data_IF_951463627072
#
_entry.id   IF_951463627072
#
_cell.length_a   1.000
_cell.length_b   1.000
_cell.length_c   1.000
_cell.angle_alpha   90.00
_cell.angle_beta   90.00
_cell.angle_gamma   90.00
#
_symmetry.space_group_name_H-M   'P 1'
#
loop_
_entity.id
_entity.type
_entity.pdbx_description
1 polymer ?
#
# COMPACT_ATOMS: atom_id res chain seq x y z
N UNK A 1 -22.60 -57.43 -51.85
CA UNK A 1 -21.95 -58.09 -50.26
C UNK A 1 -23.14 -56.98 -49.55
N UNK A 2 -24.21 -57.39 -49.44
CA UNK A 2 -25.38 -56.22 -48.57
C UNK A 2 -24.97 -56.93 -46.87
N UNK A 3 -24.68 -56.34 -46.04
CA UNK A 3 -24.19 -57.28 -44.60
C UNK A 3 -25.61 -56.94 -44.11
N UNK A 4 -25.77 -57.82 -43.28
CA UNK A 4 -27.29 -58.33 -42.27
C UNK A 4 -27.30 -57.41 -41.29
N UNK A 5 -28.66 -57.09 -41.73
CA UNK A 5 -29.25 -55.59 -40.13
C UNK A 5 -28.68 -55.94 -38.81
N UNK A 6 -28.76 -56.86 -38.64
CA UNK A 6 -28.22 -57.53 -37.32
C UNK A 6 -26.68 -56.82 -36.63
N UNK A 7 -25.67 -57.45 -37.75
CA UNK A 7 -24.20 -57.03 -37.53
C UNK A 7 -24.19 -54.94 -37.84
N UNK A 8 -25.13 -54.13 -38.30
CA UNK A 8 -25.18 -53.36 -38.10
C UNK A 8 -25.65 -52.74 -36.99
N UNK A 9 -26.69 -53.15 -35.68
CA UNK A 9 -26.73 -52.82 -35.01
C UNK A 9 -25.85 -53.38 -33.63
N UNK A 10 -25.32 -54.74 -33.79
CA UNK A 10 -24.16 -54.85 -32.82
C UNK A 10 -23.30 -53.90 -33.11
N UNK A 11 -22.85 -53.50 -34.33
CA UNK A 11 -21.59 -52.23 -34.31
C UNK A 11 -22.27 -51.18 -34.06
N UNK A 12 -23.13 -50.37 -33.99
CA UNK A 12 -24.00 -49.01 -33.44
C UNK A 12 -24.03 -49.49 -31.52
N UNK A 13 -24.18 -50.80 -31.07
CA UNK A 13 -24.50 -50.31 -30.03
C UNK A 13 -22.71 -50.54 -29.30
N UNK A 14 -22.12 -51.25 -29.61
CA UNK A 14 -20.62 -50.78 -29.35
C UNK A 14 -20.04 -49.51 -29.34
N UNK A 15 -20.20 -48.45 -30.17
CA UNK A 15 -20.18 -47.30 -30.49
C UNK A 15 -20.49 -45.97 -28.98
N UNK A 16 -21.34 -46.70 -28.64
CA UNK A 16 -22.36 -46.02 -27.80
C UNK A 16 -21.59 -46.25 -26.24
N UNK A 17 -20.59 -46.67 -25.82
CA UNK A 17 -19.77 -47.20 -24.93
C UNK A 17 -19.01 -46.48 -24.86
N UNK A 18 -18.48 -45.49 -25.22
CA UNK A 18 -17.29 -44.37 -24.80
C UNK A 18 -17.73 -44.02 -23.49
N UNK A 19 -17.01 -44.43 -22.82
CA UNK A 19 -16.86 -43.87 -20.90
C UNK A 19 -16.94 -42.27 -21.20
N UNK A 20 -17.62 -41.32 -20.93
CA UNK A 20 -17.60 -40.21 -20.59
C UNK A 20 -16.47 -40.20 -19.43
N UNK A 21 -15.40 -39.73 -20.07
CA UNK A 21 -13.84 -39.77 -19.10
C UNK A 21 -14.54 -38.15 -18.76
N UNK A 22 -15.74 -37.99 -17.61
CA UNK A 22 -15.66 -37.32 -16.85
C UNK A 22 -14.72 -36.64 -16.67
N UNK A 23 -13.77 -35.29 -17.55
CA UNK A 23 -12.67 -34.63 -17.03
C UNK A 23 -13.31 -34.35 -15.55
N UNK A 24 -12.77 -34.78 -14.73
CA UNK A 24 -12.39 -34.17 -13.22
C UNK A 24 -11.39 -33.23 -13.55
N UNK A 25 -12.29 -32.10 -13.67
CA UNK A 25 -11.20 -30.62 -13.57
C UNK A 25 -11.19 -30.63 -12.33
N UNK A 26 -9.60 -31.30 -12.07
CA UNK A 26 -8.55 -31.09 -11.07
C UNK A 26 -8.83 -29.85 -11.04
N UNK A 27 -9.15 -29.17 -9.71
CA UNK A 27 -9.11 -28.08 -9.52
C UNK A 27 -7.75 -27.53 -9.63
N UNK A 28 -7.23 -26.81 -10.48
CA UNK A 28 -5.49 -26.65 -10.51
C UNK A 28 -4.98 -25.98 -9.68
N UNK A 29 -4.37 -26.44 -8.67
CA UNK A 29 -3.80 -25.82 -7.74
C UNK A 29 -3.16 -24.62 -7.32
N UNK A 30 -4.04 -23.67 -7.16
CA UNK A 30 -3.62 -22.44 -7.48
C UNK A 30 -1.96 -22.15 -5.91
N UNK A 31 -1.41 -21.56 -6.52
CA UNK A 31 -1.11 -20.95 -8.21
C UNK A 31 -0.70 -22.22 -8.99
N UNK A 32 -1.08 -21.94 -10.45
CA UNK A 32 -0.37 -23.03 -11.28
C UNK A 32 0.72 -22.32 -12.12
N UNK A 33 0.96 -21.47 -11.90
CA UNK A 33 2.45 -20.78 -12.72
C UNK A 33 2.44 -19.24 -12.02
N UNK A 34 3.57 -18.42 -12.80
CA UNK A 34 4.27 -17.31 -11.68
C UNK A 34 3.33 -16.54 -11.48
N UNK A 35 3.15 -15.66 -10.55
CA UNK A 35 2.10 -14.63 -9.88
C UNK A 35 3.15 -13.36 -9.96
N UNK A 36 2.50 -11.90 -10.34
CA UNK A 36 3.05 -10.88 -10.45
C UNK A 36 2.03 -10.38 -9.13
N UNK A 37 3.09 -9.39 -8.66
CA UNK A 37 2.99 -8.30 -7.81
C UNK A 37 3.16 -6.80 -8.35
N UNK A 38 2.13 -6.06 -8.72
CA UNK A 38 1.91 -5.14 -9.50
C UNK A 38 2.57 -4.30 -8.12
N UNK A 39 3.44 -3.56 -8.32
CA UNK A 39 3.61 -2.04 -7.56
C UNK A 39 4.11 -0.89 -7.96
N UNK A 40 2.85 0.01 -7.80
CA UNK A 40 2.73 1.46 -8.48
C UNK A 40 3.50 2.73 -7.73
N UNK A 41 5.22 2.07 -7.55
CA UNK A 41 6.04 3.14 -7.33
C UNK A 41 7.10 2.29 -7.98
N UNK A 42 8.54 3.93 -7.89
CA UNK A 42 9.81 3.10 -8.08
C UNK A 42 10.67 1.90 -7.28
N UNK A 43 11.38 1.08 -8.13
CA UNK A 43 12.11 -0.06 -6.64
C UNK A 43 12.85 0.47 -6.02
N UNK A 44 13.31 0.20 -5.30
CA UNK A 44 14.26 0.72 -3.69
C UNK A 44 13.01 1.12 -2.30
N UNK A 45 11.94 1.57 -3.12
CA UNK A 45 11.11 2.37 -1.87
C UNK A 45 10.51 1.31 -1.35
N UNK A 46 9.70 2.11 0.36
CA UNK A 46 8.93 0.83 0.67
C UNK A 46 7.94 0.19 -0.01
N UNK A 47 7.01 0.30 -0.63
CA UNK A 47 6.59 -0.17 -1.68
C UNK A 47 6.87 -1.78 -1.70
N UNK A 48 8.25 -1.35 -2.30
CA UNK A 48 9.08 -2.39 -3.23
C UNK A 48 9.81 -3.27 -2.43
N UNK A 49 10.32 -2.72 -1.54
CA UNK A 49 10.44 -3.28 -0.32
C UNK A 49 9.99 -4.72 0.23
N UNK A 50 8.68 -4.12 0.42
CA UNK A 50 7.99 -5.23 0.77
C UNK A 50 6.85 -6.20 -0.01
N UNK A 51 6.90 -5.43 -0.77
CA UNK A 51 6.27 -6.63 -2.01
C UNK A 51 7.16 -7.91 -2.04
N UNK A 52 8.80 -7.16 -2.04
CA UNK A 52 9.47 -8.42 -2.29
C UNK A 52 9.58 -9.34 -1.21
N UNK A 53 9.65 -8.95 -0.03
CA UNK A 53 9.85 -9.44 1.55
C UNK A 53 8.28 -10.48 1.31
N UNK A 54 7.23 -10.39 1.02
CA UNK A 54 6.35 -11.05 0.91
C UNK A 54 6.31 -11.78 -0.40
N UNK A 55 6.99 -11.03 -1.19
CA UNK A 55 6.66 -12.29 -2.67
C UNK A 55 7.48 -13.44 -2.81
N UNK A 56 8.97 -13.30 -1.50
CA UNK A 56 9.84 -14.31 -1.65
C UNK A 56 9.14 -15.56 -0.70
N UNK A 57 8.70 -14.48 0.23
CA UNK A 57 7.82 -15.98 1.25
C UNK A 57 6.63 -17.13 0.22
N UNK A 58 6.15 -15.84 -0.23
CA UNK A 58 4.55 -16.73 -1.19
C UNK A 58 5.36 -17.64 -2.09
N UNK A 59 6.53 -17.36 -2.47
CA UNK A 59 7.58 -18.19 -3.99
C UNK A 59 7.86 -19.64 -2.92
N UNK A 60 8.36 -19.23 -2.07
CA UNK A 60 8.91 -20.47 -0.95
C UNK A 60 8.00 -21.31 -0.81
N UNK A 61 6.75 -20.78 -0.13
CA UNK A 61 5.91 -21.71 0.56
C UNK A 61 5.08 -22.57 -0.34
N UNK A 62 4.84 -21.26 -1.77
CA UNK A 62 3.12 -21.99 -2.73
C UNK A 62 3.65 -22.65 -3.97
N UNK A 63 5.27 -22.36 -3.79
CA UNK A 63 5.76 -23.19 -4.97
C UNK A 63 5.82 -22.86 -6.14
N UNK A 64 5.53 -21.33 -6.55
CA UNK A 64 5.52 -20.77 -8.06
C UNK A 64 6.32 -19.44 -7.60
N UNK A 65 6.92 -18.92 -8.55
CA UNK A 65 7.57 -17.52 -8.11
C UNK A 65 6.79 -16.91 -8.04
N UNK A 66 6.48 -15.76 -6.70
CA UNK A 66 5.62 -14.52 -6.97
C UNK A 66 7.08 -13.12 -7.69
N UNK A 67 6.51 -12.58 -8.57
CA UNK A 67 7.43 -11.48 -9.25
C UNK A 67 6.82 -10.01 -9.10
N UNK A 68 7.89 -9.15 -8.90
CA UNK A 68 7.75 -8.15 -8.43
C UNK A 68 7.36 -7.06 -9.52
N UNK A 69 6.46 -6.83 -9.73
CA UNK A 69 6.76 -5.65 -11.65
C UNK A 69 6.34 -4.02 -11.14
N UNK A 70 7.22 -2.94 -10.74
CA UNK A 70 7.20 -1.78 -11.09
C UNK A 70 6.90 -1.35 -11.91
N UNK A 71 5.22 -0.59 -12.17
CA UNK A 71 4.63 0.45 -12.82
C UNK A 71 4.61 1.59 -12.18
N UNK A 72 5.75 2.50 -11.86
CA UNK A 72 5.21 3.84 -11.10
C UNK A 72 4.71 5.17 -12.21
N UNK A 73 3.94 5.51 -11.92
CA UNK A 73 2.94 7.26 -12.68
C UNK A 73 1.76 6.87 -11.53
N UNK A 74 1.15 8.32 -11.63
CA UNK A 74 0.00 8.86 -11.38
C UNK A 74 -0.62 8.45 -9.89
N UNK A 75 0.10 8.88 -8.71
CA UNK A 75 0.07 7.93 -7.80
C UNK A 75 -0.38 6.19 -7.62
N UNK A 76 0.36 5.62 -8.20
CA UNK A 76 0.01 3.74 -8.44
C UNK A 76 -0.93 3.67 -9.25
N UNK A 77 -2.06 4.74 -9.45
CA UNK A 77 -2.98 4.61 -10.67
C UNK A 77 -2.31 3.77 -12.18
N UNK A 78 -1.51 3.65 -12.60
CA UNK A 78 -1.13 3.03 -13.60
C UNK A 78 -0.92 1.17 -13.65
N UNK A 79 -0.64 1.00 -12.10
CA UNK A 79 -0.10 -0.41 -11.51
C UNK A 79 -2.15 -0.98 -11.44
N UNK A 80 -2.51 -0.11 -10.57
CA UNK A 80 -3.74 -0.33 -10.13
C UNK A 80 -4.71 -0.74 -11.28
N UNK A 81 -4.71 -0.07 -12.20
CA UNK A 81 -5.35 -0.05 -13.53
C UNK A 81 -5.09 -1.42 -14.15
N UNK A 82 -3.96 -1.86 -14.43
CA UNK A 82 -3.20 -2.95 -14.90
C UNK A 82 -3.79 -4.24 -14.20
N UNK A 83 -4.08 -4.07 -12.83
CA UNK A 83 -4.37 -4.96 -11.91
C UNK A 83 -6.02 -5.42 -12.31
N UNK A 84 -6.29 -4.00 -12.06
CA UNK A 84 -7.90 -4.03 -12.00
C UNK A 84 -8.15 -4.78 -14.04
N UNK A 85 -7.66 -4.38 -14.64
CA UNK A 85 -7.83 -5.10 -16.22
C UNK A 85 -7.46 -6.27 -16.40
N UNK A 86 -6.80 -7.50 -15.17
CA UNK A 86 -6.26 -8.27 -15.72
C UNK A 86 -7.07 -9.35 -14.94
N UNK A 87 -7.07 -10.80 -15.29
CA UNK A 87 -8.25 -12.13 -15.47
C UNK A 87 -7.96 -11.67 -13.43
N UNK A 88 -9.45 -12.47 -12.89
CA UNK A 88 -9.45 -12.47 -11.47
C UNK A 88 -9.08 -14.11 -11.64
N UNK A 89 -7.90 -14.50 -11.30
CA UNK A 89 -7.10 -15.97 -11.56
C UNK A 89 -6.52 -16.01 -10.35
N UNK A 90 -5.75 -14.84 -9.59
CA UNK A 90 -4.88 -14.50 -8.97
C UNK A 90 -3.45 -14.29 -9.23
N UNK A 91 -3.40 -14.70 -10.45
CA UNK A 91 -2.00 -14.73 -10.81
C UNK A 91 -1.34 -12.95 -11.36
N UNK A 92 -2.45 -12.49 -10.88
CA UNK A 92 -2.06 -10.86 -11.02
C UNK A 92 -2.60 -10.09 -9.68
N UNK A 93 -1.58 -9.41 -8.69
CA UNK A 93 -1.98 -9.09 -7.76
C UNK A 93 -1.60 -7.67 -7.20
N UNK A 94 -2.30 -6.65 -6.35
CA UNK A 94 -1.57 -5.18 -6.00
C UNK A 94 -0.92 -5.46 -5.19
N UNK A 95 0.07 -4.65 -4.71
CA UNK A 95 0.96 -3.97 -3.84
C UNK A 95 0.29 -2.57 -3.27
N UNK A 96 -0.71 -2.56 -2.44
CA UNK A 96 -1.48 -1.00 -2.72
C UNK A 96 -1.01 -0.65 -1.33
N UNK A 97 -1.32 1.07 -1.12
CA UNK A 97 -1.20 1.38 0.03
C UNK A 97 -2.26 2.61 -0.47
N UNK A 98 -2.12 3.71 0.58
CA UNK A 98 -3.29 4.86 1.13
C UNK A 98 -3.87 5.65 -0.22
N UNK A 99 -2.49 5.55 -1.16
CA UNK A 99 -3.07 6.39 -2.22
C UNK A 99 -4.07 6.23 -2.85
N UNK A 100 -4.06 4.70 -3.01
CA UNK A 100 -5.11 3.86 -4.00
C UNK A 100 -6.42 4.23 -3.43
N UNK A 101 -6.69 4.03 -1.75
CA UNK A 101 -7.83 4.10 -1.21
C UNK A 101 -8.52 5.63 -1.76
N UNK A 102 -7.40 6.64 -2.34
CA UNK A 102 -8.12 7.82 -1.88
C UNK A 102 -8.17 8.77 -3.60
N UNK A 103 -7.99 7.29 -4.48
CA UNK A 103 -7.38 7.81 -6.16
C UNK A 103 -8.68 8.65 -6.14
N UNK A 104 -10.05 7.60 -5.95
CA UNK A 104 -11.31 8.57 -6.75
C UNK A 104 -11.59 9.98 -5.88
N UNK A 105 -10.92 10.50 -5.33
CA UNK A 105 -11.47 11.88 -4.52
C UNK A 105 -10.49 12.76 -5.16
N UNK A 106 -9.13 11.99 -5.47
CA UNK A 106 -8.15 13.15 -6.46
C UNK A 106 -8.54 13.52 -8.06
N UNK A 107 -8.45 12.37 -8.72
CA UNK A 107 -8.28 11.76 -9.96
C UNK A 107 -9.57 12.16 -10.64
N UNK A 108 -10.66 13.36 -11.39
CA UNK A 108 -11.63 13.09 -11.66
C UNK A 108 -11.98 12.51 -12.82
N UNK A 109 -11.16 11.78 -13.27
CA UNK A 109 -11.00 10.88 -14.83
C UNK A 109 -10.51 9.57 -14.65
N UNK A 110 -10.73 8.82 -13.45
CA UNK A 110 -10.20 7.55 -13.69
C UNK A 110 -11.46 6.32 -14.48
N UNK A 111 -10.88 5.48 -15.00
CA UNK A 111 -11.66 4.44 -16.05
C UNK A 111 -12.21 3.25 -15.18
N UNK A 112 -11.89 3.30 -13.69
CA UNK A 112 -11.80 2.37 -12.66
C UNK A 112 -11.84 2.80 -11.14
N UNK A 113 -12.44 2.10 -10.07
CA UNK A 113 -11.96 2.77 -8.67
C UNK A 113 -12.04 1.54 -8.43
N UNK A 114 -10.43 1.53 -6.97
CA UNK A 114 -9.90 0.87 -6.58
C UNK A 114 -11.07 0.16 -5.17
N UNK A 115 -11.40 0.89 -5.00
CA UNK A 115 -12.75 0.32 -3.93
C UNK A 115 -13.50 -0.52 -4.73
N UNK A 116 -14.04 -0.30 -5.49
CA UNK A 116 -15.34 -1.04 -6.59
C UNK A 116 -14.32 -2.30 -7.33
N UNK A 117 -13.24 -2.15 -7.84
CA UNK A 117 -12.88 -3.12 -8.95
C UNK A 117 -11.46 -3.73 -8.15
N UNK A 118 -11.52 -3.98 -7.03
CA UNK A 118 -10.58 -4.77 -6.02
C UNK A 118 -11.21 -5.72 -5.17
N UNK A 119 -10.22 -6.73 -4.82
CA UNK A 119 -10.94 -7.54 -3.72
C UNK A 119 -9.24 -7.69 -2.60
N UNK A 120 -9.75 -7.06 -1.52
CA UNK A 120 -8.58 -6.78 -0.23
C UNK A 120 -8.15 -8.27 -0.32
N UNK A 121 -6.87 -8.87 0.10
CA UNK A 121 -6.20 -10.01 0.09
C UNK A 121 -5.58 -10.05 1.76
N UNK A 122 -5.04 -9.28 2.01
CA UNK A 122 -4.34 -8.76 3.44
C UNK A 122 -3.64 -7.50 3.61
N UNK A 123 -3.76 -7.16 4.85
CA UNK A 123 -2.88 -5.83 5.40
C UNK A 123 -1.36 -6.52 5.53
N UNK A 124 -0.31 -6.11 5.42
CA UNK A 124 0.68 -6.32 5.50
C UNK A 124 1.27 -5.71 7.10
N UNK A 125 1.18 -4.26 6.70
CA UNK A 125 1.87 -3.44 7.84
C UNK A 125 1.34 -2.01 7.82
N UNK A 126 1.48 -1.40 9.56
CA UNK A 126 1.11 -0.21 9.24
C UNK A 126 2.67 0.31 9.96
N UNK A 127 2.98 1.71 9.46
CA UNK A 127 3.59 2.50 10.49
C UNK A 127 3.38 3.67 10.60
N UNK A 128 4.05 4.53 11.35
CA UNK A 128 3.84 6.34 11.76
C UNK A 128 4.75 6.68 10.70
N UNK A 129 3.66 8.26 9.92
CA UNK A 129 4.68 8.85 9.38
C UNK A 129 5.61 9.78 10.58
N UNK A 130 6.73 10.25 9.96
CA UNK A 130 7.33 11.30 11.37
C UNK A 130 7.50 12.67 10.98
N UNK A 131 6.91 13.57 11.46
CA UNK A 131 6.83 14.58 11.22
C UNK A 131 8.04 14.95 11.71
N UNK A 132 9.32 15.58 10.40
CA UNK A 132 10.78 15.61 10.29
C UNK A 132 11.05 16.96 9.66
N UNK A 133 11.72 17.78 10.22
CA UNK A 133 12.78 18.51 9.73
C UNK A 133 13.99 19.05 9.84
N UNK A 134 14.75 19.88 8.77
CA UNK A 134 16.02 20.35 8.80
C UNK A 134 16.67 20.54 10.34
N UNK A 135 17.88 19.85 10.82
CA UNK A 135 18.30 20.45 12.10
C UNK A 135 18.59 21.78 12.14
N UNK A 136 19.16 22.57 11.17
CA UNK A 136 19.18 23.82 10.78
C UNK A 136 17.78 24.89 11.72
N UNK A 137 16.72 24.34 11.39
CA UNK A 137 15.76 25.12 11.71
C UNK A 137 15.11 25.51 13.25
N UNK A 138 14.91 26.64 13.86
CA UNK A 138 14.99 26.82 15.15
C UNK A 138 13.50 26.70 15.64
N UNK A 139 13.53 25.17 15.46
CA UNK A 139 12.22 24.14 16.15
C UNK A 139 12.85 22.51 16.84
N UNK A 140 12.29 22.70 17.80
CA UNK A 140 12.92 21.58 18.74
C UNK A 140 11.39 20.71 19.06
N UNK A 141 10.12 20.92 19.04
CA UNK A 141 8.78 20.76 19.32
C UNK A 141 7.68 20.62 17.91
N UNK A 142 6.26 20.04 18.53
CA UNK A 142 5.54 20.60 17.40
C UNK A 142 4.67 21.62 17.70
N UNK A 143 4.30 22.19 18.87
CA UNK A 143 4.33 23.83 19.40
C UNK A 143 4.84 25.07 18.54
N UNK A 144 6.41 24.67 18.79
CA UNK A 144 7.32 25.50 18.33
C UNK A 144 7.25 25.22 16.74
N UNK A 145 7.08 24.02 15.91
CA UNK A 145 6.94 24.49 14.75
C UNK A 145 5.66 25.22 14.05
N UNK A 146 4.83 25.05 14.82
CA UNK A 146 3.44 25.41 14.60
C UNK A 146 3.24 27.18 14.62
N UNK A 147 4.03 27.38 16.06
CA UNK A 147 4.20 29.13 15.63
C UNK A 147 4.79 29.77 15.03
N UNK A 148 6.36 28.93 14.79
CA UNK A 148 7.22 29.20 13.18
C UNK A 148 6.26 29.32 12.05
N UNK A 149 5.55 28.96 11.78
CA UNK A 149 4.91 28.45 10.59
C UNK A 149 3.62 29.75 10.32
N UNK A 150 3.34 29.93 11.78
CA UNK A 150 2.14 31.17 11.86
C UNK A 150 2.78 32.42 11.52
N UNK A 151 4.40 32.58 12.12
CA UNK A 151 4.71 34.20 11.82
C UNK A 151 5.62 33.92 10.55
N UNK A 152 5.38 32.91 9.83
CA UNK A 152 5.56 33.09 8.20
C UNK A 152 5.01 32.57 7.35
N UNK A 153 3.99 33.12 7.10
CA UNK A 153 2.79 32.65 6.56
C UNK A 153 3.36 32.17 4.84
N UNK A 154 3.05 31.30 4.39
CA UNK A 154 3.66 30.79 3.02
C UNK A 154 5.16 30.72 2.36
N UNK A 155 5.70 30.68 3.57
CA UNK A 155 7.35 30.33 3.75
C UNK A 155 7.78 28.65 3.99
N UNK A 156 6.98 28.54 3.94
CA UNK A 156 7.22 26.83 4.74
C UNK A 156 6.86 25.97 4.13
N UNK A 157 7.86 25.35 3.06
CA UNK A 157 7.79 24.18 2.33
C UNK A 157 7.67 23.21 2.70
N UNK A 158 6.45 22.03 1.90
CA UNK A 158 6.73 20.87 2.76
C UNK A 158 6.64 19.54 1.74
N UNK A 159 7.33 18.93 1.66
CA UNK A 159 8.07 18.03 0.71
C UNK A 159 6.85 16.61 0.90
N UNK A 160 6.58 16.40 -0.37
CA UNK A 160 5.80 14.63 0.09
C UNK A 160 6.21 14.39 -1.26
N UNK A 161 6.46 12.57 -2.09
CA UNK A 161 6.42 12.48 -2.76
C UNK A 161 5.50 12.03 -4.74
N UNK A 162 4.50 12.81 -3.99
CA UNK A 162 3.56 13.35 -4.98
C UNK A 162 1.86 13.46 -4.29
N UNK A 163 0.98 13.90 -5.43
CA UNK A 163 -0.17 14.61 -5.20
C UNK A 163 -0.73 13.41 -4.31
N UNK A 164 -1.31 13.28 -3.39
CA UNK A 164 -3.07 12.34 -3.22
C UNK A 164 -2.17 10.79 -2.11
N UNK A 165 -0.53 11.47 -1.88
CA UNK A 165 0.53 10.64 -0.40
C UNK A 165 0.13 10.75 0.40
N UNK A 166 -0.05 9.89 1.13
CA UNK A 166 0.01 9.77 2.91
C UNK A 166 0.74 10.98 3.57
N UNK A 167 1.73 11.39 3.03
CA UNK A 167 3.02 12.67 3.49
C UNK A 167 2.30 13.80 2.74
N UNK A 168 1.87 13.62 1.96
CA UNK A 168 1.23 15.25 1.22
C UNK A 168 -0.56 15.42 2.47
N UNK A 169 -1.25 14.54 2.50
CA UNK A 169 -2.29 14.65 3.38
C UNK A 169 -2.31 14.85 4.71
N UNK A 170 -0.99 14.42 5.25
CA UNK A 170 -0.56 14.57 6.72
C UNK A 170 -0.07 16.01 6.75
N UNK A 171 0.49 16.57 6.09
CA UNK A 171 0.74 18.22 5.62
C UNK A 171 -0.62 18.82 5.89
N UNK A 172 -1.49 18.26 4.46
CA UNK A 172 -3.08 19.10 4.31
C UNK A 172 -3.52 19.27 5.59
N UNK A 173 -3.69 17.71 6.95
CA UNK A 173 -4.49 17.90 7.69
C UNK A 173 -3.65 18.73 9.08
N UNK A 174 -2.42 18.96 8.83
CA UNK A 174 -1.75 19.89 9.86
C UNK A 174 -2.29 21.72 9.63
N UNK A 175 -2.09 21.59 8.49
CA UNK A 175 -2.87 22.94 7.79
C UNK A 175 -4.38 23.11 8.18
N UNK A 176 -5.17 21.98 7.97
CA UNK A 176 -6.44 22.17 8.36
C UNK A 176 -6.82 22.29 10.00
N UNK A 177 -6.24 21.67 10.51
CA UNK A 177 -6.05 21.68 12.47
C UNK A 177 -5.58 23.08 12.69
N UNK A 178 -4.43 23.88 12.14
CA UNK A 178 -3.74 23.95 12.95
C UNK A 178 -3.77 25.90 12.36
N UNK A 179 -4.18 25.85 10.88
CA UNK A 179 -4.23 27.32 10.22
C UNK A 179 -2.58 27.42 9.72
N UNK A 180 -2.06 27.07 9.96
CA UNK A 180 -0.43 27.07 9.29
C UNK A 180 -0.81 27.53 7.79
N UNK A 181 -0.18 28.14 7.00
CA UNK A 181 0.19 28.27 5.86
C UNK A 181 1.38 28.02 5.26
N UNK A 182 1.09 26.39 4.54
CA UNK A 182 2.66 25.97 4.36
C UNK A 182 2.30 25.53 2.71
N UNK A 183 3.40 25.61 1.47
CA UNK A 183 2.90 24.99 0.87
C UNK A 183 3.58 23.94 0.21
N UNK A 184 2.68 23.02 -0.38
CA UNK A 184 2.77 21.86 -0.68
C UNK A 184 4.23 21.52 -2.01
N UNK A 185 5.31 20.76 -1.88
CA UNK A 185 6.49 20.81 -2.80
C UNK A 185 5.92 19.55 -3.20
N UNK A 186 5.71 18.98 -4.57
CA UNK A 186 5.26 17.41 -5.19
C UNK A 186 6.83 16.69 -5.35
N UNK A 187 7.12 15.78 -4.82
CA UNK A 187 8.23 15.32 -5.80
C UNK A 187 8.25 13.95 -6.44
N UNK A 188 8.71 13.42 -6.80
CA UNK A 188 8.94 11.59 -7.78
C UNK A 188 9.39 10.95 -7.09
N UNK A 189 8.87 10.97 -5.52
CA UNK A 189 9.25 9.79 -4.57
C UNK A 189 10.26 10.25 -3.34
N UNK A 190 9.98 9.15 -2.45
CA UNK A 190 10.51 10.08 -1.35
C UNK A 190 12.21 10.30 -1.05
N UNK A 191 13.09 9.34 -2.05
CA UNK A 191 14.21 9.46 -1.58
C UNK A 191 14.86 11.40 -2.72
N UNK A 192 13.94 11.60 -3.50
CA UNK A 192 14.42 12.83 -3.67
C UNK A 192 13.95 14.07 -2.40
N UNK A 193 12.72 13.94 -2.24
CA UNK A 193 12.28 14.69 -1.06
C UNK A 193 13.05 14.73 0.25
N UNK A 194 13.28 13.48 0.67
CA UNK A 194 14.57 13.36 1.33
C UNK A 194 16.03 13.90 1.44
N UNK A 195 16.35 14.27 0.32
CA UNK A 195 17.50 14.78 0.16
C UNK A 195 17.09 16.51 0.20
N UNK A 196 16.18 16.63 -0.80
CA UNK A 196 16.19 18.19 -0.43
C UNK A 196 15.71 18.74 1.04
N UNK A 197 15.26 18.05 1.34
CA UNK A 197 14.45 18.08 3.26
C UNK A 197 16.05 18.50 4.14
N UNK A 198 16.83 17.28 4.07
CA UNK A 198 18.19 17.26 4.76
C UNK A 198 18.93 18.57 3.69
N UNK A 199 18.99 19.01 3.23
CA UNK A 199 19.43 20.36 2.24
C UNK A 199 18.98 21.33 2.73
N UNK A 200 18.05 21.60 2.81
CA UNK A 200 17.09 22.46 3.71
C UNK A 200 16.61 23.63 2.86
N UNK A 201 16.28 22.80 1.65
CA UNK A 201 15.35 23.15 -0.03
C UNK A 201 14.42 23.53 0.70
N UNK A 202 13.94 22.29 1.64
CA UNK A 202 12.58 22.15 2.08
C UNK A 202 12.28 21.98 3.35
N UNK A 203 11.43 22.52 4.06
CA UNK A 203 11.43 22.74 5.34
C UNK A 203 10.83 21.72 6.34
N UNK A 204 9.84 20.85 5.54
CA UNK A 204 8.83 19.97 6.63
C UNK A 204 9.09 18.78 5.53
N UNK A 205 8.48 17.30 5.85
CA UNK A 205 7.81 16.06 5.46
C UNK A 205 7.78 15.30 6.62
N UNK A 206 6.38 15.08 6.21
CA UNK A 206 6.09 13.82 7.27
C UNK A 206 6.54 12.47 6.84
N UNK A 207 7.30 12.41 6.86
CA UNK A 207 8.35 11.18 6.31
C UNK A 207 7.98 9.46 6.48
N UNK A 208 7.91 8.46 6.09
CA UNK A 208 7.79 7.28 6.67
C UNK A 208 8.77 6.80 6.84
N UNK A 209 8.64 6.18 8.21
CA UNK A 209 9.59 5.36 8.58
C UNK A 209 10.95 4.62 7.86
N UNK A 210 10.55 3.74 7.38
CA UNK A 210 11.43 2.85 6.45
C UNK A 210 12.22 3.82 5.64
N UNK A 211 12.02 5.30 4.88
CA UNK A 211 12.59 5.67 4.17
C UNK A 211 13.62 6.64 4.82
N UNK A 212 13.28 7.37 6.40
CA UNK A 212 14.10 8.61 6.60
C UNK A 212 14.72 7.64 7.97
N UNK A 213 14.48 6.54 8.90
CA UNK A 213 14.79 6.39 10.63
C UNK A 213 16.10 6.67 10.55
N UNK A 214 16.85 6.08 9.53
CA UNK A 214 18.31 5.93 9.36
C UNK A 214 19.10 7.63 9.17
N UNK A 215 18.41 8.16 8.81
CA UNK A 215 18.80 9.82 8.55
C UNK A 215 18.78 10.56 10.41
N UNK A 216 17.54 10.17 10.46
CA UNK A 216 17.10 10.24 12.19
C UNK A 216 17.75 9.98 13.20
N UNK A 217 18.33 8.95 13.02
CA UNK A 217 19.60 8.46 13.84
C UNK A 217 20.98 8.91 13.78
N UNK A 218 20.82 9.08 12.72
CA UNK A 218 22.22 10.03 11.98
C UNK A 218 22.55 11.32 12.13
N UNK A 219 21.02 11.62 13.30
CA UNK A 219 21.11 13.44 13.26
C UNK A 219 20.84 14.48 12.08
N UNK A 220 20.89 13.99 10.98
CA UNK A 220 20.62 14.73 9.67
C UNK A 220 19.14 15.21 9.24
N UNK A 221 18.39 14.33 10.34
CA UNK A 221 16.98 15.57 10.12
C UNK A 221 16.51 15.44 12.05
N UNK A 222 15.81 16.00 12.17
CA UNK A 222 14.86 16.24 13.50
C UNK A 222 13.69 16.24 13.03
N UNK A 223 13.19 14.54 13.99
CA UNK A 223 12.11 14.19 14.23
C UNK A 223 11.28 14.90 15.15
N UNK A 224 10.22 15.75 15.07
CA UNK A 224 9.68 16.18 15.88
C UNK A 224 8.43 15.49 16.70
N UNK A 225 7.86 14.85 15.82
CA UNK A 225 6.44 13.66 16.48
C UNK A 225 6.06 12.49 15.27
N UNK A 226 5.83 11.84 16.10
CA UNK A 226 5.36 10.48 15.29
C UNK A 226 3.61 11.21 14.69
N UNK A 227 3.13 11.02 13.92
CA UNK A 227 2.02 10.61 13.40
C UNK A 227 0.42 9.92 14.27
N UNK A 228 1.26 8.89 14.52
CA UNK A 228 0.29 7.73 15.29
C UNK A 228 -0.48 7.77 16.69
N UNK A 229 -1.99 7.89 16.78
CA UNK A 229 -2.21 7.97 18.20
C UNK A 229 -1.62 7.64 19.42
N UNK A 230 -1.07 6.71 19.18
CA UNK A 230 0.24 6.32 20.61
C UNK A 230 2.07 6.21 20.15
N UNK A 231 2.29 6.73 21.05
CA UNK A 231 4.02 6.70 20.99
C UNK A 231 4.44 5.31 20.05
N UNK A 232 5.87 5.20 18.86
CA UNK A 232 6.42 4.35 18.36
C UNK A 232 6.97 3.45 18.67
N UNK A 233 7.25 2.23 19.09
CA UNK A 233 8.11 1.28 19.28
C UNK A 233 9.40 1.08 18.85
N UNK A 234 9.77 1.89 17.69
CA UNK A 234 10.81 2.18 16.94
C UNK A 234 11.64 3.49 17.45
N UNK A 235 10.80 4.87 17.93
CA UNK A 235 11.05 6.09 18.45
C UNK A 235 10.73 6.09 19.81
N UNK A 236 10.71 5.27 20.13
CA UNK A 236 10.03 5.87 21.99
C UNK A 236 10.08 7.39 22.51
N UNK A 237 11.23 7.78 22.14
CA UNK A 237 11.70 9.32 22.74
C UNK A 237 10.55 10.30 21.85
N UNK A 238 10.12 9.71 20.74
CA UNK A 238 9.90 10.84 19.79
C UNK A 238 8.10 10.75 20.31
N UNK A 239 7.34 12.54 20.76
CA UNK A 239 5.91 12.45 21.26
C UNK A 239 5.08 11.90 20.08
N UNK A 240 4.18 11.82 19.89
CA UNK A 240 2.87 11.52 19.00
C UNK A 240 2.66 13.64 18.63
N UNK A 241 1.95 13.60 17.74
CA UNK A 241 1.64 14.76 16.96
C UNK A 241 0.03 15.19 17.99
N UNK A 242 -0.32 13.82 18.36
CA UNK A 242 -1.75 13.58 18.70
C UNK A 242 -1.35 14.71 20.30
N UNK A 243 -0.61 14.20 20.65
CA UNK A 243 -0.08 14.58 22.45
C UNK A 243 -0.31 16.36 22.56
N UNK A 244 -0.19 17.09 21.40
CA UNK A 244 -0.43 18.57 21.34
C UNK A 244 -1.63 18.99 19.87
N UNK A 245 -2.29 18.52 19.02
CA UNK A 245 -3.28 18.46 18.61
C UNK A 245 -4.08 17.24 18.76
N UNK A 246 -5.15 17.35 19.47
CA UNK A 246 -6.05 15.98 19.88
C UNK A 246 -6.89 15.43 18.27
N UNK A 247 -6.61 14.12 18.55
CA UNK A 247 -7.14 13.79 16.91
C UNK A 247 -6.51 13.88 16.11
N UNK A 248 -5.52 14.22 15.86
CA UNK A 248 -4.17 14.12 15.04
C UNK A 248 -3.97 12.71 14.65
N UNK A 249 -4.39 11.90 13.63
CA UNK A 249 -3.69 10.65 13.29
C UNK A 249 -3.95 10.51 11.96
N UNK A 250 -2.21 10.07 11.53
CA UNK A 250 -2.22 9.72 10.04
C UNK A 250 -1.30 8.10 10.43
N UNK A 251 -1.57 7.65 9.19
CA UNK A 251 -0.62 5.73 8.97
C UNK A 251 -0.11 5.58 7.38
N UNK A 252 0.89 5.27 7.52
CA UNK A 252 1.12 4.08 6.28
C UNK A 252 0.83 3.07 6.84
N UNK A 253 0.63 2.55 5.69
CA UNK A 253 -0.01 1.32 5.64
C UNK A 253 0.23 0.42 3.95
N UNK A 254 0.01 -1.27 4.10
CA UNK A 254 1.17 -1.79 2.85
C UNK A 254 0.04 -2.94 2.85
N UNK A 255 -0.78 -3.19 2.26
CA UNK A 255 -1.28 -4.55 1.67
C UNK A 255 -1.31 -5.18 0.43
N UNK A 256 -1.95 -6.10 0.40
CA UNK A 256 -2.29 -7.37 -0.86
C UNK A 256 -4.11 -6.50 -1.32
N UNK A 257 -4.26 -6.33 -2.89
CA UNK A 257 -5.13 -6.69 -3.08
C UNK A 257 -5.20 -7.28 -4.40
N UNK A 258 -6.41 -8.07 -5.02
CA UNK A 258 -6.50 -8.93 -6.55
C UNK A 258 -7.37 -8.28 -6.87
N UNK A 259 -7.68 -8.74 -8.36
CA UNK A 259 -8.68 -8.13 -8.70
C UNK A 259 -10.25 -8.65 -8.61
N UNK A 260 -11.29 -7.84 -8.86
CA UNK A 260 -12.41 -7.66 -7.74
C UNK A 260 -13.06 -9.61 -8.93
N UNK A 261 -13.99 -10.44 -7.85
CA UNK A 261 -14.22 -11.61 -8.22
C UNK A 261 -13.24 -12.43 -8.24
N UNK A 262 -12.36 -12.48 -7.83
CA UNK A 262 -11.06 -12.96 -7.37
C UNK A 262 -11.68 -14.23 -6.45
N UNK A 263 -11.40 -15.59 -6.70
CA UNK A 263 -11.97 -16.56 -6.36
C UNK A 263 -11.51 -16.37 -4.51
N UNK A 264 -12.64 -16.92 -3.83
CA UNK A 264 -12.65 -16.52 -2.16
C UNK A 264 -11.60 -17.56 -1.46
N UNK A 265 -11.43 -18.98 -2.46
CA UNK A 265 -10.60 -19.82 -1.82
C UNK A 265 -8.69 -19.11 -1.98
N UNK A 266 -8.98 -18.83 -3.62
CA UNK A 266 -7.50 -17.78 -3.60
C UNK A 266 -7.02 -16.52 -2.57
N UNK A 267 -8.08 -16.31 -2.39
CA UNK A 267 -8.51 -15.05 -1.49
C UNK A 267 -8.10 -15.52 -0.19
N UNK A 268 -8.47 -16.47 -0.03
CA UNK A 268 -8.07 -17.17 1.67
C UNK A 268 -6.74 -17.56 1.50
N UNK A 269 -6.52 -18.47 0.56
CA UNK A 269 -5.27 -18.79 0.67
C UNK A 269 -3.86 -18.08 0.74
N UNK A 270 -4.16 -17.06 -0.51
CA UNK A 270 -3.07 -15.84 -0.53
C UNK A 270 -3.03 -15.05 0.90
N UNK A 271 -4.16 -14.58 1.93
CA UNK A 271 -4.50 -14.04 3.05
C UNK A 271 -3.68 -15.48 4.00
N UNK A 272 -3.81 -16.54 3.98
CA UNK A 272 -3.31 -17.19 5.32
C UNK A 272 -1.55 -17.79 5.13
N UNK A 273 -1.24 -17.43 4.06
CA UNK A 273 0.21 -17.48 3.68
C UNK A 273 1.04 -16.04 3.88
N UNK A 274 0.32 -15.26 4.09
CA UNK A 274 0.62 -13.72 3.97
C UNK A 274 0.53 -13.75 5.92
N UNK A 275 -0.25 -14.24 6.37
CA UNK A 275 -0.70 -14.43 7.57
C UNK A 275 0.48 -14.86 8.46
N UNK A 276 0.87 -15.89 7.71
CA UNK A 276 2.03 -16.97 8.58
C UNK A 276 3.27 -16.16 7.91
N UNK A 277 3.43 -15.34 6.97
CA UNK A 277 4.43 -14.67 6.87
C UNK A 277 4.76 -13.45 7.77
N UNK A 278 3.82 -12.80 8.23
CA UNK A 278 3.74 -11.99 9.33
C UNK A 278 4.10 -12.38 10.45
N UNK A 279 3.52 -13.38 11.09
CA UNK A 279 4.22 -14.55 12.15
C UNK A 279 5.53 -15.20 12.39
N UNK A 280 5.90 -14.85 11.32
CA UNK A 280 7.77 -15.57 10.88
C UNK A 280 8.47 -14.00 11.87
N UNK A 281 8.96 -14.97 13.02
CA UNK A 281 9.80 -13.88 13.75
C UNK A 281 11.20 -13.37 12.72
N UNK A 282 11.65 -14.09 11.17
CA UNK A 282 12.51 -13.31 10.64
C UNK A 282 11.76 -11.78 9.74
N UNK A 283 10.80 -11.89 9.42
CA UNK A 283 9.84 -11.32 8.70
C UNK A 283 9.60 -10.02 9.42
N UNK A 284 9.16 -10.29 10.70
CA UNK A 284 8.61 -9.68 11.80
C UNK A 284 9.99 -8.90 12.61
N UNK A 285 10.90 -9.24 12.53
CA UNK A 285 12.38 -8.49 12.55
C UNK A 285 12.49 -7.58 11.45
N UNK A 286 12.90 -7.98 10.30
CA UNK A 286 12.87 -7.40 9.29
C UNK A 286 11.91 -5.87 9.22
N UNK A 287 10.47 -6.10 8.93
CA UNK A 287 9.42 -5.50 9.24
C UNK A 287 9.44 -4.44 10.73
N UNK A 288 10.24 -4.55 11.96
CA UNK A 288 11.14 -3.66 12.64
C UNK A 288 11.80 -3.17 12.16
N UNK A 289 12.92 -3.63 11.68
CA UNK A 289 14.22 -2.77 11.40
C UNK A 289 13.61 -1.99 10.54
N UNK A 290 12.56 -1.96 9.52
CA UNK A 290 11.68 -0.93 8.61
C UNK A 290 11.06 0.41 9.61
N UNK A 291 11.13 -0.05 10.83
CA UNK A 291 10.15 1.25 11.55
C UNK A 291 8.62 0.77 11.45
N UNK A 292 8.74 -0.45 11.15
CA UNK A 292 6.48 -1.05 10.62
C UNK A 292 6.27 -1.94 11.58
N UNK A 293 5.10 -2.27 12.04
CA UNK A 293 4.59 -2.88 12.61
C UNK A 293 3.99 -3.97 11.77
N UNK A 294 3.84 -5.67 11.89
CA UNK A 294 3.31 -6.49 11.16
C UNK A 294 2.05 -6.25 11.83
N UNK A 295 0.79 -6.32 10.36
CA UNK A 295 -0.92 -6.55 10.89
C UNK A 295 -1.27 -7.80 10.40
N UNK A 296 -1.43 -9.07 10.84
CA UNK A 296 -2.00 -10.09 10.25
C UNK A 296 -3.79 -9.51 10.42
N UNK A 297 -4.74 -9.87 9.59
CA UNK A 297 -5.96 -10.06 9.70
C UNK A 297 -6.57 -10.84 8.66
N UNK A 298 -8.05 -10.54 8.59
CA UNK A 298 -8.48 -10.96 7.56
C UNK A 298 -8.89 -10.33 6.68
N UNK A 299 -9.20 -10.88 5.08
CA UNK A 299 -9.91 -10.21 4.33
C UNK A 299 -10.64 -8.99 4.38
N UNK A 300 -11.78 -9.27 5.22
CA UNK A 300 -13.27 -8.65 5.60
C UNK A 300 -12.18 -7.64 6.28
N UNK A 301 -11.57 -7.46 7.04
CA UNK A 301 -10.88 -6.77 8.39
C UNK A 301 -9.84 -5.35 7.56
N UNK A 302 -9.44 -6.02 6.67
CA UNK A 302 -8.81 -5.21 5.94
C UNK A 302 -9.66 -4.65 4.75
N UNK A 303 -10.92 -4.74 4.27
CA UNK A 303 -11.64 -4.25 3.16
C UNK A 303 -11.93 -3.09 3.86
N UNK A 304 -12.87 -3.32 5.60
CA UNK A 304 -13.39 -2.31 6.49
C UNK A 304 -12.23 -1.08 7.02
N UNK A 305 -11.30 -1.45 7.04
CA UNK A 305 -9.85 -0.76 7.11
C UNK A 305 -9.69 0.28 5.87
N UNK A 306 -9.94 0.11 4.69
CA UNK A 306 -9.60 0.32 3.62
C UNK A 306 -10.33 1.28 3.07
N UNK A 307 -12.07 0.86 3.80
CA UNK A 307 -13.13 1.80 3.47
C UNK A 307 -13.01 3.16 4.32
N UNK A 308 -13.10 2.70 5.61
CA UNK A 308 -12.68 4.06 6.39
C UNK A 308 -12.04 4.87 6.23
N UNK A 309 -10.29 4.42 6.23
CA UNK A 309 -9.66 5.54 5.47
C UNK A 309 -9.70 6.22 4.40
N UNK A 310 -10.50 5.63 3.26
CA UNK A 310 -11.16 6.58 1.83
C UNK A 310 -12.19 7.84 2.65
N UNK A 311 -12.98 7.27 2.88
CA UNK A 311 -13.95 7.64 4.08
C UNK A 311 -13.51 9.55 4.64
N UNK A 312 -12.34 9.11 5.67
CA UNK A 312 -11.53 9.86 6.19
C UNK A 312 -10.86 10.88 5.20
N UNK A 313 -9.89 10.19 4.67
CA UNK A 313 -8.90 11.20 3.87
C UNK A 313 -10.05 12.04 2.64
N UNK A 314 -10.90 11.31 1.88
CA UNK A 314 -11.47 12.03 1.09
C UNK A 314 -12.27 13.40 1.78
N UNK A 315 -12.21 13.52 3.11
CA UNK A 315 -12.96 14.51 3.26
C UNK A 315 -11.79 15.49 3.71
N UNK A 316 -10.35 15.40 4.07
CA UNK A 316 -9.48 16.19 3.61
C UNK A 316 -9.01 16.49 2.21
N UNK A 317 -9.22 15.49 1.55
CA UNK A 317 -8.62 16.18 0.09
C UNK A 317 -9.95 17.27 -0.38
N UNK A 318 -11.33 17.44 0.33
CA UNK A 318 -12.15 18.07 -0.11
C UNK A 318 -11.69 19.08 0.39
N UNK A 319 -11.58 19.33 1.59
CA UNK A 319 -11.51 20.40 2.34
C UNK A 319 -10.36 21.44 2.10
N UNK A 320 -9.22 20.76 2.10
CA UNK A 320 -7.76 21.06 1.34
C UNK A 320 -8.03 21.21 -0.69
N UNK A 321 -8.61 21.09 -0.99
CA UNK A 321 -8.62 21.49 -2.17
C UNK A 321 -7.27 20.32 -3.82
N UNK A 322 -7.37 19.41 -2.27
CA UNK A 322 -6.17 18.53 -3.28
C UNK A 322 -6.57 17.87 -4.48
N UNK A 323 -6.00 18.01 -5.58
CA UNK A 323 -6.11 17.63 -6.88
C UNK A 323 -4.58 17.37 -7.84
N UNK A 324 -5.08 16.05 -8.52
CA UNK A 324 -4.12 15.43 -9.22
C UNK A 324 -3.10 16.69 -10.28
#
# INVERSE_FOLDING_TARGET
MKLPRRQFLRLAAGAAALPAVSQIARAQTYPSRLVRIMVGFAPGGPADILARLIGQWLSDHLGQPFIIENRPGASGNIATEAVVRAPADGHTLLLTVPANAVSDAIYDKLNFSFLRDTTPVARISNGPLVMEVNPAMPVHTVPEFIAYAKDRPGQINFASPGNGSPIQLCGELLKMMTGVDMVHVPYRGNAPALTDLIAGQVQLMFADTPSSIEHVRAGKLRALAVTTSTRSEFLPEVPTVNEFLPGFEATNWYGVAAPKNTPTEIIGKLNKEINAALADPKVKARLAGLGTAALAGSPADFGKFIAAEAEKWSKVIRIAGVKA
#
